data_IF_624122684392
#
_entry.id   IF_624122684392
#
_cell.length_a   1.000
_cell.length_b   1.000
_cell.length_c   1.000
_cell.angle_alpha   90.00
_cell.angle_beta   90.00
_cell.angle_gamma   90.00
#
_symmetry.space_group_name_H-M   'P 1'
#
loop_
_entity.id
_entity.type
_entity.pdbx_description
1 polymer ?
#
# COMPACT_ATOMS: atom_id res chain seq x y z
N UNK A 1 6.13 4.50 22.33
CA UNK A 1 5.03 5.24 21.96
C UNK A 1 5.03 6.57 20.86
N UNK A 2 3.58 5.83 20.15
CA UNK A 2 3.08 7.16 18.78
C UNK A 2 3.20 8.62 19.93
N UNK A 3 3.67 9.60 19.41
CA UNK A 3 3.91 10.64 20.09
C UNK A 3 2.45 11.55 18.96
N UNK A 4 2.15 12.29 19.62
CA UNK A 4 0.80 13.15 19.49
C UNK A 4 1.19 14.14 18.12
N UNK A 5 2.84 14.49 18.21
CA UNK A 5 3.57 15.21 17.56
C UNK A 5 3.78 14.26 15.59
N UNK A 6 4.48 13.18 16.11
CA UNK A 6 4.59 12.27 15.52
C UNK A 6 3.23 11.56 14.44
N UNK A 7 2.09 11.64 15.19
CA UNK A 7 0.88 11.03 14.25
C UNK A 7 0.40 12.16 13.11
N UNK A 8 0.30 13.73 13.60
CA UNK A 8 0.42 14.72 13.29
C UNK A 8 0.75 15.12 12.28
N UNK A 9 2.37 15.14 11.92
CA UNK A 9 3.70 15.46 11.05
C UNK A 9 3.09 14.44 10.18
N UNK A 10 3.15 12.89 9.97
CA UNK A 10 2.98 12.02 8.97
C UNK A 10 1.68 12.21 8.49
N UNK A 11 0.24 12.43 9.17
CA UNK A 11 -0.98 12.83 8.38
C UNK A 11 -0.37 14.54 7.86
N UNK A 12 -0.40 15.58 7.97
CA UNK A 12 -0.26 16.19 7.36
C UNK A 12 0.73 16.43 5.83
N UNK A 13 2.14 15.21 6.25
CA UNK A 13 2.78 15.48 4.95
C UNK A 13 2.06 13.76 3.69
N UNK A 14 0.80 12.86 4.55
CA UNK A 14 0.01 12.18 3.50
C UNK A 14 -0.97 12.69 3.19
N UNK A 15 -1.69 13.72 3.57
CA UNK A 15 -2.58 14.55 3.45
C UNK A 15 -2.29 15.65 2.36
N UNK A 16 -1.30 16.71 2.30
CA UNK A 16 -1.09 17.32 1.25
C UNK A 16 -0.28 16.79 -0.42
N UNK A 17 0.38 15.25 -0.06
CA UNK A 17 0.56 14.38 -0.96
C UNK A 17 -0.56 13.59 -1.69
N UNK A 18 -1.73 13.34 -1.19
CA UNK A 18 -3.06 12.86 -1.58
C UNK A 18 -3.83 14.41 -2.10
N UNK A 19 -3.65 15.01 -2.17
CA UNK A 19 -4.44 16.37 -2.47
C UNK A 19 -3.86 16.60 -3.96
N UNK A 20 -2.75 16.13 -3.77
CA UNK A 20 -2.01 16.56 -4.96
C UNK A 20 -1.79 15.19 -6.22
N UNK A 21 -1.75 14.08 -5.49
CA UNK A 21 -2.01 13.20 -6.36
C UNK A 21 -3.39 12.66 -6.92
N UNK A 22 -4.18 13.13 -6.20
CA UNK A 22 -6.02 12.74 -6.74
C UNK A 22 -6.06 14.35 -7.34
N UNK A 23 -5.28 15.10 -7.78
CA UNK A 23 -5.30 16.00 -8.92
C UNK A 23 -4.79 15.85 -9.83
N UNK A 24 -3.68 15.23 -10.04
CA UNK A 24 -3.29 14.23 -11.02
C UNK A 24 -3.53 13.12 -11.83
N UNK A 25 -4.30 12.32 -10.89
CA UNK A 25 -5.33 11.18 -11.19
C UNK A 25 -6.18 11.62 -12.00
N UNK A 26 -7.10 12.91 -11.77
CA UNK A 26 -8.64 13.58 -12.12
C UNK A 26 -8.06 14.05 -13.71
N UNK A 27 -6.83 14.72 -13.53
CA UNK A 27 -6.63 15.20 -14.70
C UNK A 27 -5.87 14.31 -15.85
N UNK A 28 -5.49 13.07 -15.43
CA UNK A 28 -5.05 11.93 -16.42
C UNK A 28 -6.15 10.61 -16.77
N UNK A 29 -7.30 11.18 -15.80
CA UNK A 29 -8.65 10.03 -15.74
C UNK A 29 -9.33 10.32 -17.10
N UNK A 30 -9.65 9.24 -17.94
CA UNK A 30 -10.71 9.13 -19.33
C UNK A 30 -11.97 9.61 -18.40
N UNK A 31 -13.13 10.37 -18.79
CA UNK A 31 -14.55 10.67 -18.89
C UNK A 31 -14.58 9.13 -19.16
N UNK A 32 -16.03 8.64 -17.91
CA UNK A 32 -16.84 7.25 -18.23
C UNK A 32 -18.16 7.75 -19.08
N UNK A 33 -17.83 7.39 -20.03
CA UNK A 33 -19.10 7.21 -20.98
C UNK A 33 -20.10 6.95 -20.23
N UNK A 34 -21.11 7.68 -20.42
CA UNK A 34 -22.80 7.70 -20.02
C UNK A 34 -22.36 7.70 -18.52
N UNK A 35 -22.94 8.78 -17.63
CA UNK A 35 -22.78 9.07 -16.43
C UNK A 35 -23.73 7.72 -15.40
N UNK A 36 -23.45 6.66 -15.48
CA UNK A 36 -23.71 5.70 -14.52
C UNK A 36 -24.12 6.77 -13.00
N UNK A 37 -25.24 7.16 -12.95
CA UNK A 37 -25.66 8.40 -11.37
C UNK A 37 -25.10 7.04 -10.49
N UNK A 38 -23.67 7.35 -10.42
CA UNK A 38 -23.36 6.79 -8.95
C UNK A 38 -23.29 7.36 -7.38
N UNK A 39 -23.52 6.90 -6.58
CA UNK A 39 -24.02 7.44 -4.87
C UNK A 39 -22.75 7.92 -4.48
N UNK A 40 -22.29 9.04 -4.50
CA UNK A 40 -21.56 9.93 -4.28
C UNK A 40 -21.62 10.32 -2.50
N UNK A 41 -21.22 9.44 -2.03
CA UNK A 41 -21.46 9.49 -0.14
C UNK A 41 -20.08 9.55 -0.01
N UNK A 42 -19.54 10.28 0.87
CA UNK A 42 -18.27 10.71 1.64
C UNK A 42 -17.85 9.43 2.46
N UNK A 43 -16.59 8.48 2.38
CA UNK A 43 -16.64 7.45 3.21
C UNK A 43 -16.29 8.60 4.60
N UNK A 44 -16.73 7.81 6.12
CA UNK A 44 -16.49 7.84 7.19
C UNK A 44 -14.90 8.51 7.21
N UNK A 45 -14.34 7.45 7.10
CA UNK A 45 -12.87 7.93 7.44
C UNK A 45 -11.87 8.25 5.65
N UNK A 46 -11.13 9.08 5.74
CA UNK A 46 -10.49 9.69 4.39
C UNK A 46 -8.94 8.93 4.24
N UNK A 47 -9.12 8.96 2.76
CA UNK A 47 -7.82 8.07 2.28
C UNK A 47 -6.39 8.90 3.37
N UNK A 48 -6.31 9.88 3.42
CA UNK A 48 -5.13 10.22 4.23
C UNK A 48 -4.98 9.27 5.92
N UNK A 49 -6.34 9.91 6.64
CA UNK A 49 -6.48 9.14 7.77
C UNK A 49 -6.36 7.75 7.42
N UNK A 50 -6.82 6.61 6.55
CA UNK A 50 -6.19 5.21 6.17
C UNK A 50 -4.91 4.71 6.12
N UNK A 51 -4.31 5.48 5.27
CA UNK A 51 -2.81 5.83 5.05
C UNK A 51 -2.03 6.15 6.16
N UNK A 52 -2.17 7.07 6.88
CA UNK A 52 -1.63 7.27 8.18
C UNK A 52 -1.41 6.01 9.05
N UNK A 53 -2.95 5.67 9.54
CA UNK A 53 -2.86 4.30 9.87
C UNK A 53 -2.07 3.46 9.75
N UNK A 54 -1.81 3.08 8.38
CA UNK A 54 -0.92 1.96 7.89
C UNK A 54 0.48 2.49 7.77
N UNK A 55 1.13 3.50 7.55
CA UNK A 55 2.47 4.17 8.10
C UNK A 55 2.82 4.32 9.75
N UNK A 56 1.76 4.69 10.56
CA UNK A 56 1.82 4.71 12.11
C UNK A 56 1.79 2.78 12.74
N UNK A 57 1.04 2.29 11.91
CA UNK A 57 1.42 0.95 12.29
C UNK A 57 2.83 0.24 12.55
N UNK A 58 3.85 0.85 11.40
CA UNK A 58 5.18 0.76 10.94
C UNK A 58 6.13 0.98 12.28
N UNK A 59 5.37 2.14 12.81
CA UNK A 59 5.94 2.82 13.87
C UNK A 59 5.69 2.31 15.41
N UNK A 60 4.72 1.20 15.25
CA UNK A 60 4.15 0.90 16.26
C UNK A 60 4.86 -0.28 16.70
N UNK A 61 5.03 -0.84 18.00
CA UNK A 61 5.09 -2.32 18.25
C UNK A 61 4.23 -3.60 18.05
N UNK A 62 3.28 -3.37 17.57
CA UNK A 62 2.37 -4.21 17.60
C UNK A 62 2.81 -5.24 16.60
N UNK A 63 2.66 -6.49 16.56
CA UNK A 63 2.68 -7.38 15.12
C UNK A 63 1.79 -7.95 14.19
N UNK A 64 0.56 -7.20 14.96
CA UNK A 64 -0.72 -7.35 13.95
C UNK A 64 -1.71 -6.23 13.45
N UNK A 65 -2.34 -5.94 12.25
CA UNK A 65 -2.67 -4.70 11.91
C UNK A 65 -3.94 -4.90 12.73
N UNK A 66 -4.98 -5.70 12.99
CA UNK A 66 -6.26 -5.83 13.58
C UNK A 66 -6.45 -5.00 15.23
N UNK A 67 -4.69 -5.85 15.57
CA UNK A 67 -4.61 -5.37 17.47
C UNK A 67 -4.52 -3.73 17.03
N UNK A 68 -3.88 -3.48 16.19
CA UNK A 68 -3.12 -1.84 16.36
C UNK A 68 -4.34 -1.35 15.98
N UNK A 69 -5.11 -1.56 14.91
CA UNK A 69 -6.42 -0.53 14.54
C UNK A 69 -7.70 -0.90 15.47
N UNK A 70 -7.66 -1.41 16.48
CA UNK A 70 -8.26 -1.84 17.33
C UNK A 70 -8.13 -0.48 18.78
N UNK A 71 -6.51 -0.89 19.00
CA UNK A 71 -6.03 -0.16 19.68
C UNK A 71 -6.07 1.87 19.53
N UNK A 72 -6.26 1.51 17.90
CA UNK A 72 -6.17 3.38 17.14
C UNK A 72 -7.93 3.68 17.43
N UNK A 73 -8.63 2.92 17.51
CA UNK A 73 -10.18 2.95 17.60
C UNK A 73 -10.26 3.29 18.97
N UNK A 74 -9.71 2.70 19.80
CA UNK A 74 -10.07 2.94 21.77
C UNK A 74 -9.80 3.96 21.90
N UNK A 75 -7.86 4.27 21.91
CA UNK A 75 -6.75 4.74 22.71
C UNK A 75 -6.72 6.07 22.36
N UNK A 76 -6.83 6.49 20.24
CA UNK A 76 -6.33 7.49 19.43
C UNK A 76 -7.58 8.10 19.30
N UNK A 77 -8.73 8.06 19.58
CA UNK A 77 -9.96 8.72 19.30
C UNK A 77 -9.75 10.57 18.92
N UNK A 78 -8.53 10.95 20.17
CA UNK A 78 -8.42 12.95 19.55
C UNK A 78 -8.03 12.36 18.87
N UNK A 79 -7.22 11.72 18.23
CA UNK A 79 -6.47 11.82 16.55
C UNK A 79 -7.32 11.31 15.14
N UNK A 80 -8.41 10.28 15.89
CA UNK A 80 -9.33 9.57 14.76
C UNK A 80 -10.75 9.52 15.79
N UNK A 81 -11.06 10.46 15.48
CA UNK A 81 -12.64 10.75 16.09
C UNK A 81 -13.92 9.88 15.33
N UNK A 82 -13.40 9.35 13.97
CA UNK A 82 -14.51 8.65 13.40
C UNK A 82 -14.15 7.40 12.34
N UNK A 83 -13.20 6.48 13.12
CA UNK A 83 -12.93 5.43 12.76
C UNK A 83 -14.13 4.45 12.40
N UNK A 84 -14.43 3.46 11.15
CA UNK A 84 -15.21 2.38 10.52
C UNK A 84 -14.75 0.87 11.59
N UNK A 85 -15.59 -0.19 11.19
CA UNK A 85 -15.39 -1.42 11.34
C UNK A 85 -14.37 -1.82 11.04
N UNK A 86 -13.55 -3.03 11.59
CA UNK A 86 -11.87 -3.44 10.79
C UNK A 86 -11.99 -3.97 9.46
N UNK A 87 -13.25 -4.47 9.05
CA UNK A 87 -13.83 -5.16 8.14
C UNK A 87 -13.62 -4.21 6.86
N UNK A 88 -14.52 -2.85 7.37
CA UNK A 88 -14.19 -1.91 6.52
C UNK A 88 -13.38 -1.26 6.10
N UNK A 89 -12.06 -0.90 7.41
CA UNK A 89 -11.24 -0.65 7.06
C UNK A 89 -10.18 -1.09 6.19
N UNK A 90 -10.25 -2.49 6.42
CA UNK A 90 -9.39 -3.20 5.20
C UNK A 90 -9.88 -3.39 3.78
N UNK A 91 -11.10 -2.92 3.58
CA UNK A 91 -11.38 -2.65 2.54
C UNK A 91 -11.05 -1.25 2.06
N UNK A 92 -11.15 -0.19 2.64
CA UNK A 92 -10.35 0.85 2.45
C UNK A 92 -9.21 0.88 2.29
N UNK A 93 -7.98 0.48 2.93
CA UNK A 93 -6.71 0.25 3.02
C UNK A 93 -6.06 -0.38 1.31
N UNK A 94 -7.27 -0.95 0.59
CA UNK A 94 -7.29 -1.47 -0.85
C UNK A 94 -7.39 -0.39 -2.13
N UNK A 95 -7.73 0.37 -1.19
CA UNK A 95 -7.88 1.95 -2.17
C UNK A 95 -6.37 2.49 -1.81
N UNK A 96 -5.56 2.90 -1.14
CA UNK A 96 -4.88 3.81 -0.38
C UNK A 96 -3.75 3.04 -0.98
N UNK A 97 -3.68 1.33 -1.29
CA UNK A 97 -2.06 0.97 -1.42
C UNK A 97 -1.65 1.28 -2.84
N UNK A 98 -2.23 2.02 -4.18
CA UNK A 98 -1.39 2.46 -5.09
C UNK A 98 -0.93 3.88 -4.31
N UNK A 99 -1.65 4.86 -3.80
CA UNK A 99 -1.21 5.76 -3.60
C UNK A 99 0.20 5.65 -2.70
N UNK A 100 -0.21 4.77 -1.38
CA UNK A 100 1.25 4.82 -0.70
C UNK A 100 2.23 3.76 -1.32
N UNK A 101 2.39 3.18 -2.23
CA UNK A 101 3.30 2.56 -3.52
C UNK A 101 4.36 3.99 -3.63
N UNK A 102 3.42 4.96 -4.53
CA UNK A 102 3.71 6.25 -5.28
C UNK A 102 4.35 7.35 -4.43
N UNK A 103 3.98 7.08 -2.64
CA UNK A 103 4.40 8.12 -1.74
C UNK A 103 5.75 7.54 -1.03
N UNK A 104 5.83 6.18 -1.06
CA UNK A 104 6.89 5.73 -0.92
C UNK A 104 7.88 5.80 -1.51
N UNK A 105 7.72 5.60 -3.37
CA UNK A 105 8.88 5.56 -3.57
C UNK A 105 9.31 7.19 -4.13
N UNK A 106 8.39 8.45 -3.87
CA UNK A 106 8.60 10.09 -4.61
C UNK A 106 9.44 10.19 -3.29
N UNK A 107 8.70 10.32 -2.01
CA UNK A 107 8.89 10.69 -0.67
C UNK A 107 9.74 10.03 0.77
N UNK A 108 9.52 8.61 0.63
CA UNK A 108 10.50 8.04 1.44
C UNK A 108 11.38 6.81 1.05
N UNK A 109 12.39 6.92 -0.04
CA UNK A 109 13.13 6.44 -0.68
C UNK A 109 14.51 7.19 0.70
N UNK A 110 15.43 6.02 1.21
CA UNK A 110 16.47 5.70 2.13
C UNK A 110 17.74 6.64 0.83
N UNK A 111 18.95 7.49 1.19
CA UNK A 111 20.12 7.58 0.77
C UNK A 111 21.07 6.17 0.65
N UNK A 112 21.43 5.95 -0.63
CA UNK A 112 22.26 4.45 -0.92
C UNK A 112 23.75 4.81 0.05
N UNK A 113 24.00 4.22 0.77
CA UNK A 113 25.51 4.40 1.94
C UNK A 113 26.27 3.30 1.17
N UNK A 114 26.28 2.96 0.18
CA UNK A 114 27.37 2.22 -0.48
C UNK A 114 27.59 0.54 -0.55
N UNK A 115 26.61 0.33 0.35
CA UNK A 115 25.63 -1.40 0.40
C UNK A 115 24.31 -1.40 0.34
N UNK A 116 24.05 -2.10 -0.31
CA UNK A 116 22.89 -2.54 -1.20
C UNK A 116 22.16 -3.81 -0.89
N UNK A 117 20.84 -4.74 -0.06
CA UNK A 117 20.70 -6.05 -0.46
C UNK A 117 19.24 -5.40 -1.27
N UNK A 118 19.40 -6.63 -1.90
CA UNK A 118 18.21 -6.87 -2.84
C UNK A 118 17.91 -8.62 -2.78
N UNK A 119 16.94 -8.64 -2.49
CA UNK A 119 15.87 -9.73 -1.96
C UNK A 119 14.18 -9.73 -2.55
N UNK A 120 13.85 -10.46 -3.62
CA UNK A 120 13.07 -10.90 -4.21
C UNK A 120 12.13 -12.23 -3.76
N UNK A 121 10.63 -11.44 -3.46
CA UNK A 121 9.75 -12.30 -3.04
C UNK A 121 8.71 -12.54 -3.71
N UNK A 122 7.86 -13.57 -4.40
CA UNK A 122 6.74 -14.15 -4.99
C UNK A 122 5.83 -13.47 -4.77
N UNK A 123 5.48 -12.56 -5.31
CA UNK A 123 3.75 -12.38 -5.24
C UNK A 123 2.86 -13.25 -6.53
N UNK A 124 2.16 -14.14 -5.78
CA UNK A 124 1.58 -15.26 -6.39
C UNK A 124 0.05 -14.66 -6.46
N UNK A 125 -0.40 -14.68 -8.50
CA UNK A 125 -1.66 -14.35 -8.90
C UNK A 125 -2.37 -15.39 -8.67
N UNK A 126 -2.56 -16.82 -8.35
CA UNK A 126 -2.87 -18.25 -8.87
C UNK A 126 -2.09 -19.36 -7.94
N UNK A 127 -2.64 -20.11 -7.70
CA UNK A 127 -2.19 -21.49 -7.96
C UNK A 127 -1.40 -22.01 -9.54
N UNK A 128 -0.21 -22.62 -9.36
CA UNK A 128 0.37 -22.82 -10.97
C UNK A 128 -0.57 -23.54 -11.49
N UNK A 129 -0.96 -24.48 -10.83
CA UNK A 129 -2.01 -26.03 -11.77
C UNK A 129 -3.50 -24.74 -12.53
N UNK A 130 -3.56 -23.72 -12.23
CA UNK A 130 -5.02 -22.92 -12.24
C UNK A 130 -4.49 -21.69 -13.25
N UNK A 131 -3.07 -21.42 -13.93
CA UNK A 131 -2.57 -20.89 -14.61
C UNK A 131 -3.50 -20.54 -16.09
N UNK A 132 -3.79 -21.93 -16.80
CA UNK A 132 -4.54 -21.69 -17.86
C UNK A 132 -5.88 -21.01 -17.86
N UNK A 133 -6.82 -21.05 -16.18
CA UNK A 133 -7.90 -20.47 -16.18
C UNK A 133 -7.84 -19.11 -15.66
N UNK A 134 -6.88 -18.45 -15.30
CA UNK A 134 -6.49 -17.41 -14.70
C UNK A 134 -6.87 -16.37 -15.77
N UNK A 135 -7.81 -15.00 -15.52
CA UNK A 135 -7.99 -14.33 -16.26
C UNK A 135 -7.93 -12.92 -16.59
N UNK A 136 -7.61 -12.30 -14.86
CA UNK A 136 -7.13 -11.06 -14.47
C UNK A 136 -5.97 -10.22 -14.67
N UNK A 137 -5.05 -11.83 -14.59
CA UNK A 137 -3.93 -11.12 -14.88
C UNK A 137 -3.19 -11.83 -15.98
N UNK A 138 -4.11 -12.73 -16.90
CA UNK A 138 -3.56 -13.74 -17.75
C UNK A 138 -2.27 -12.96 -18.64
N UNK A 139 -2.26 -11.59 -19.36
CA UNK A 139 -0.96 -10.98 -19.91
C UNK A 139 0.17 -10.41 -18.51
N UNK A 140 -0.41 -10.23 -17.83
CA UNK A 140 0.79 -9.33 -17.09
C UNK A 140 1.23 -10.69 -16.50
N UNK A 141 0.80 -11.75 -15.78
CA UNK A 141 1.89 -12.52 -14.68
C UNK A 141 2.38 -13.64 -15.30
N UNK A 142 3.45 -14.35 -15.30
CA UNK A 142 4.09 -15.36 -15.74
C UNK A 142 4.84 -16.57 -14.67
N UNK A 143 4.95 -17.83 -15.37
CA UNK A 143 5.45 -18.49 -14.20
C UNK A 143 7.04 -18.13 -13.91
N UNK A 144 7.28 -18.31 -12.85
CA UNK A 144 8.46 -18.42 -12.24
C UNK A 144 8.67 -19.09 -11.35
N UNK A 145 10.74 -19.26 -11.08
CA UNK A 145 10.58 -20.07 -10.17
C UNK A 145 11.11 -19.36 -8.88
N UNK A 146 11.09 -19.55 -7.58
CA UNK A 146 11.50 -19.33 -6.30
C UNK A 146 12.25 -20.58 -5.62
N UNK A 147 12.71 -20.42 -4.27
CA UNK A 147 13.48 -21.71 -3.49
C UNK A 147 12.41 -22.57 -3.32
N UNK A 148 11.25 -21.84 -2.61
CA UNK A 148 9.73 -22.47 -2.48
C UNK A 148 9.27 -23.43 -3.60
N UNK A 149 9.83 -23.39 -5.03
CA UNK A 149 9.59 -24.09 -6.24
C UNK A 149 8.48 -23.20 -7.00
N UNK A 150 7.95 -23.36 -8.05
CA UNK A 150 7.30 -22.59 -9.23
C UNK A 150 5.93 -22.36 -8.47
N UNK A 151 5.74 -21.37 -9.14
CA UNK A 151 4.66 -20.15 -8.80
C UNK A 151 3.96 -19.53 -10.40
N UNK A 152 3.16 -18.66 -10.09
CA UNK A 152 2.23 -17.92 -11.62
C UNK A 152 1.93 -16.32 -10.61
N UNK A 153 2.80 -15.88 -11.21
CA UNK A 153 2.44 -14.33 -10.86
C UNK A 153 3.70 -13.35 -11.11
N UNK A 154 4.38 -12.85 -10.12
CA UNK A 154 5.07 -11.83 -9.86
C UNK A 154 5.78 -11.71 -9.10
N UNK A 155 7.56 -11.21 -9.39
CA UNK A 155 8.37 -11.23 -7.59
C UNK A 155 8.19 -9.69 -7.71
N UNK A 156 9.03 -9.45 -6.59
CA UNK A 156 8.73 -8.01 -5.84
C UNK A 156 10.05 -8.02 -5.37
N UNK A 157 10.95 -7.11 -6.01
CA UNK A 157 11.96 -6.83 -5.66
C UNK A 157 12.38 -5.73 -4.52
N UNK A 158 12.71 -5.84 -3.76
CA UNK A 158 12.84 -5.21 -2.45
C UNK A 158 14.54 -4.80 -2.21
N UNK A 159 14.61 -3.36 -2.40
CA UNK A 159 16.35 -2.88 -2.64
C UNK A 159 16.13 -1.88 -1.08
N UNK A 160 17.09 -2.39 0.05
CA UNK A 160 17.48 -2.27 1.14
C UNK A 160 18.85 -1.89 1.20
N UNK A 161 19.17 -0.55 2.42
CA UNK A 161 20.44 -0.55 2.94
C UNK A 161 21.13 -1.07 4.11
N UNK A 162 21.76 -0.84 4.64
CA UNK A 162 22.72 -1.64 5.92
C UNK A 162 21.96 -0.79 6.86
N UNK A 163 21.21 0.39 6.97
CA UNK A 163 20.62 0.67 7.77
C UNK A 163 18.84 -0.04 8.06
N UNK A 164 18.31 -0.84 6.71
CA UNK A 164 17.05 -1.22 6.86
C UNK A 164 16.27 0.01 6.05
N UNK A 165 17.16 0.56 5.58
CA UNK A 165 16.08 1.43 4.86
C UNK A 165 15.74 1.34 3.33
N UNK A 166 14.07 1.58 2.84
CA UNK A 166 14.32 1.17 1.28
C UNK A 166 15.10 2.07 0.52
N UNK A 167 15.60 1.24 -0.24
CA UNK A 167 16.11 2.38 -1.66
C UNK A 167 15.32 2.45 -2.80
N UNK A 168 14.81 1.23 -2.89
CA UNK A 168 14.11 1.08 -4.21
C UNK A 168 13.12 -0.27 -3.83
N UNK A 169 11.94 -0.25 -4.68
CA UNK A 169 11.49 -1.47 -5.04
C UNK A 169 10.91 -1.68 -6.74
N UNK A 170 10.53 -2.85 -7.18
CA UNK A 170 9.83 -2.83 -8.51
C UNK A 170 9.01 -4.22 -8.76
N UNK A 171 8.52 -4.33 -9.03
CA UNK A 171 7.52 -5.57 -9.76
C UNK A 171 8.19 -6.46 -11.03
N UNK A 172 8.35 -7.35 -11.29
CA UNK A 172 8.73 -7.92 -12.56
C UNK A 172 8.01 -9.28 -13.07
N UNK A 173 7.18 -9.34 -13.98
CA UNK A 173 6.21 -10.71 -13.88
C UNK A 173 7.65 -11.63 -14.46
N UNK A 174 8.13 -12.05 -13.43
CA UNK A 174 9.46 -13.28 -13.85
C UNK A 174 9.80 -13.22 -15.18
N UNK A 175 10.92 -12.80 -15.81
CA UNK A 175 11.82 -13.75 -16.94
C UNK A 175 11.31 -14.59 -17.52
N UNK A 176 11.18 -14.20 -19.00
CA UNK A 176 10.99 -14.78 -20.11
C UNK A 176 12.17 -16.40 -20.22
#
# INVERSE_FOLDING_TARGET
MITTNKTVEIYYLVDEFLKEYDAVIKSHSLEEGALKKRRNRKFTMSGSEVMTILILFHFSSFRDLKHFYLFVRSRMRSDFPHTVSYNRFVELERKVCIPLAVFLKMKALGQCTGISFIDSTPIRSCHIKREKQHKTFKEFARKGKSTLGWFYGFKLHLIINDKGELLGFSSDSGLM
#
